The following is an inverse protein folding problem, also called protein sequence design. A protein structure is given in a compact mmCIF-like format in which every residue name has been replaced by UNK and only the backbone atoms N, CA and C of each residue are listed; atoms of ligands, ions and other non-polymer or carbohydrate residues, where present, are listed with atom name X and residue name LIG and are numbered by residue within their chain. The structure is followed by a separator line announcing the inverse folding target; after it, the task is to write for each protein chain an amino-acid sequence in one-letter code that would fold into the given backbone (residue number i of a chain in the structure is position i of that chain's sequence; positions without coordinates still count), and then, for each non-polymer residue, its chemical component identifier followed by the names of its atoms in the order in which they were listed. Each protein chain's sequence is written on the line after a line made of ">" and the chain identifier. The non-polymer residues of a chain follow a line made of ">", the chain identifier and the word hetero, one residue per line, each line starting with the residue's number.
data_IF_029996862688
#
_entry.id   IF_029996862688
#
_cell.length_a   1.000
_cell.length_b   1.000
_cell.length_c   1.000
_cell.angle_alpha   90.00
_cell.angle_beta   90.00
_cell.angle_gamma   90.00
#
_symmetry.space_group_name_H-M   'P 1'
#
loop_
_entity.id
_entity.type
_entity.pdbx_description
1 polymer ?
#
# COMPACT_ATOMS: atom_id res chain seq x y z
N UNK A 1 4.39 20.35 -6.63
CA UNK A 1 4.08 18.92 -7.00
C UNK A 1 3.09 17.94 -6.06
N UNK A 2 2.23 18.27 -6.28
CA UNK A 2 1.18 17.08 -5.13
C UNK A 2 1.03 16.09 -5.84
N UNK A 3 1.02 14.90 -4.62
CA UNK A 3 0.92 13.51 -4.68
C UNK A 3 -0.53 13.16 -4.46
N UNK A 4 -0.89 11.99 -5.65
CA UNK A 4 -2.73 11.87 -5.66
C UNK A 4 -2.53 10.18 -4.39
N UNK A 5 -3.32 10.92 -3.47
CA UNK A 5 -3.40 9.66 -2.07
C UNK A 5 -4.27 9.21 -2.56
N UNK A 6 -4.43 8.10 -2.23
CA UNK A 6 -5.01 6.86 -2.56
C UNK A 6 -6.76 7.19 -0.85
N UNK A 7 -7.52 7.09 -1.09
CA UNK A 7 -8.70 7.57 -0.39
C UNK A 7 -9.40 5.88 -0.06
N UNK A 8 -10.17 5.61 1.10
CA UNK A 8 -11.09 4.50 1.52
C UNK A 8 -11.47 3.86 0.60
N UNK A 9 -12.59 4.79 -0.37
CA UNK A 9 -12.85 3.90 -1.35
C UNK A 9 -12.51 3.42 -2.61
N UNK A 10 -10.94 3.83 -2.73
CA UNK A 10 -9.70 2.86 -3.38
C UNK A 10 -9.53 2.35 -3.67
N UNK A 11 -9.54 1.94 -2.12
CA UNK A 11 -9.13 0.44 -0.99
C UNK A 11 -10.17 -0.66 -0.65
N UNK A 12 -11.07 0.29 -0.82
CA UNK A 12 -12.32 -0.97 -0.71
C UNK A 12 -12.92 -1.47 -1.98
N UNK A 13 -12.58 -0.81 -3.15
CA UNK A 13 -12.59 -1.88 -4.38
C UNK A 13 -11.35 -2.97 -4.85
N UNK A 14 -10.29 -2.20 -4.54
CA UNK A 14 -9.27 -3.12 -4.67
C UNK A 14 -9.29 -4.31 -3.72
N UNK A 15 -9.88 -4.36 -2.21
CA UNK A 15 -10.33 -5.26 -1.32
C UNK A 15 -11.48 -6.43 -1.67
N UNK A 16 -12.68 -5.82 -2.41
CA UNK A 16 -13.65 -6.36 -3.37
C UNK A 16 -12.95 -7.32 -4.56
N UNK A 17 -11.98 -6.94 -5.21
CA UNK A 17 -11.64 -7.54 -6.22
C UNK A 17 -10.99 -8.90 -5.53
N UNK A 18 -10.36 -8.47 -4.68
CA UNK A 18 -9.52 -9.68 -3.66
C UNK A 18 -10.31 -10.46 -3.22
N UNK A 19 -10.88 -10.26 -2.17
CA UNK A 19 -11.84 -11.75 -1.08
C UNK A 19 -12.89 -11.68 -1.89
N UNK A 20 -13.42 -10.80 -2.80
CA UNK A 20 -15.05 -11.43 -3.29
C UNK A 20 -16.14 -10.12 -2.73
N UNK A 21 -16.07 -9.79 -1.02
CA UNK A 21 -16.51 -9.46 -0.63
C UNK A 21 -17.01 -8.11 -0.58
N UNK A 22 -18.08 -7.26 -1.25
CA UNK A 22 -18.79 -6.38 -2.02
C UNK A 22 -18.18 -5.42 -1.04
N UNK A 23 -17.54 -4.01 -1.95
CA UNK A 23 -17.22 -2.67 -1.29
C UNK A 23 -17.88 -2.39 -0.04
N UNK A 24 -19.34 -2.37 -0.68
CA UNK A 24 -20.39 -1.87 0.47
C UNK A 24 -20.15 -2.28 1.60
N UNK A 25 -20.53 -3.84 1.69
CA UNK A 25 -20.23 -4.42 2.84
C UNK A 25 -19.03 -4.18 4.11
N UNK A 26 -17.87 -4.26 3.00
CA UNK A 26 -16.87 -3.56 3.60
C UNK A 26 -16.56 -2.62 4.36
N UNK A 27 -17.34 -1.42 3.97
CA UNK A 27 -17.45 -0.58 3.79
C UNK A 27 -18.36 0.10 5.35
N UNK A 28 -18.99 -1.34 5.90
CA UNK A 28 -20.04 -1.31 7.02
C UNK A 28 -19.26 -2.00 8.10
N UNK A 29 -18.07 -2.48 7.78
CA UNK A 29 -17.04 -3.07 8.76
C UNK A 29 -15.82 -2.25 9.40
N UNK A 30 -16.49 -1.73 10.35
CA UNK A 30 -15.27 -0.77 11.31
C UNK A 30 -13.80 -1.15 11.28
N UNK A 31 -13.76 -2.19 11.71
CA UNK A 31 -12.22 -2.75 11.83
C UNK A 31 -11.62 -2.75 10.51
N UNK A 32 -12.35 -3.00 9.41
CA UNK A 32 -11.69 -3.24 7.92
C UNK A 32 -11.33 -1.56 7.04
N UNK A 33 -12.41 -0.15 7.84
CA UNK A 33 -12.53 1.01 7.61
C UNK A 33 -11.44 1.37 8.33
N UNK A 34 -11.43 0.81 9.30
CA UNK A 34 -10.76 1.95 10.54
C UNK A 34 -9.17 1.47 10.48
N UNK A 35 -8.68 0.32 10.47
CA UNK A 35 -7.32 -0.28 9.94
C UNK A 35 -6.75 0.15 8.83
N UNK A 36 -7.71 0.19 7.65
CA UNK A 36 -7.23 0.49 6.05
C UNK A 36 -7.01 2.16 5.77
N UNK A 37 -8.03 2.86 7.06
CA UNK A 37 -7.56 4.10 6.40
C UNK A 37 -6.65 4.89 7.50
N UNK A 38 -5.94 3.96 8.36
CA UNK A 38 -4.86 4.88 9.21
C UNK A 38 -3.34 3.95 8.18
N UNK A 39 -3.21 2.86 7.79
CA UNK A 39 -2.35 2.68 6.32
C UNK A 39 -2.52 4.10 5.49
N UNK A 40 -3.15 4.03 4.87
CA UNK A 40 -3.99 4.97 3.99
C UNK A 40 -3.51 6.88 3.79
N UNK A 41 -3.83 7.09 5.36
CA UNK A 41 -3.13 8.45 5.24
C UNK A 41 -1.37 8.40 6.29
N UNK A 42 -1.02 7.34 6.06
CA UNK A 42 0.63 7.38 6.17
C UNK A 42 1.45 8.59 5.18
N UNK A 43 1.11 7.63 4.15
CA UNK A 43 2.05 8.62 2.66
C UNK A 43 1.41 9.99 2.52
N UNK A 44 0.87 10.71 2.80
CA UNK A 44 0.46 12.05 3.33
C UNK A 44 0.70 12.57 4.74
N UNK A 45 1.36 11.86 5.60
CA UNK A 45 1.09 12.37 7.02
C UNK A 45 2.18 13.48 7.05
N UNK A 46 2.38 14.32 8.09
CA UNK A 46 3.24 15.30 8.28
C UNK A 46 2.74 16.07 9.51
N UNK A 47 3.70 16.91 9.47
CA UNK A 47 3.60 18.52 10.09
C UNK A 47 3.57 19.52 10.22
N UNK A 48 2.72 20.18 9.77
CA UNK A 48 2.36 21.83 9.10
C UNK A 48 2.56 21.72 7.84
N UNK A 49 3.67 22.28 6.81
CA UNK A 49 4.25 22.36 6.01
C UNK A 49 5.86 21.12 5.38
N UNK A 50 5.88 20.22 6.67
CA UNK A 50 6.88 19.40 6.40
C UNK A 50 6.25 17.86 6.46
N UNK A 51 6.43 17.42 5.46
CA UNK A 51 6.07 15.57 5.12
C UNK A 51 6.92 14.55 6.00
N UNK A 52 6.32 14.18 6.35
CA UNK A 52 6.88 13.08 6.84
C UNK A 52 7.86 12.15 6.81
N UNK A 53 6.95 11.82 4.96
CA UNK A 53 7.58 11.07 4.22
C UNK A 53 7.85 11.31 2.76
N UNK A 54 8.90 12.20 2.54
CA UNK A 54 8.74 13.13 1.12
C UNK A 54 9.33 13.04 0.37
N UNK A 55 9.94 11.45 0.18
CA UNK A 55 10.37 10.60 -0.80
C UNK A 55 9.02 9.88 -1.44
N UNK A 56 8.86 9.34 -2.79
CA UNK A 56 7.78 8.67 -2.85
C UNK A 56 7.87 7.47 -2.74
N UNK A 57 9.54 6.75 -2.66
CA UNK A 57 9.23 5.79 -2.53
C UNK A 57 8.96 5.05 -1.14
N UNK A 58 9.38 5.71 0.04
CA UNK A 58 8.50 6.08 1.09
C UNK A 58 7.06 5.77 1.34
N UNK A 59 6.98 7.04 0.65
CA UNK A 59 5.22 7.04 0.73
C UNK A 59 4.49 5.49 0.16
N UNK A 60 5.27 5.12 -0.70
CA UNK A 60 4.54 4.10 -1.38
C UNK A 60 4.89 2.60 -0.72
N UNK A 61 6.47 2.52 -0.11
CA UNK A 61 6.83 1.29 0.31
C UNK A 61 5.99 1.24 2.09
N UNK A 62 5.66 2.57 2.58
CA UNK A 62 5.29 2.37 3.78
C UNK A 62 3.78 1.53 3.82
N UNK A 63 2.97 2.54 2.51
CA UNK A 63 1.39 2.55 2.42
C UNK A 63 1.68 0.95 2.14
N UNK A 64 2.28 -0.28 1.66
CA UNK A 64 1.95 -1.55 1.81
C UNK A 64 2.51 -2.09 3.02
N UNK A 65 3.57 -1.63 3.57
CA UNK A 65 3.86 -2.43 4.83
C UNK A 65 2.63 -1.98 6.37
N UNK A 66 2.25 -1.07 5.64
CA UNK A 66 1.19 -0.38 7.30
C UNK A 66 -0.07 -1.38 6.51
N UNK A 67 -0.43 -1.87 5.28
CA UNK A 67 -1.55 -2.42 5.31
C UNK A 67 -1.23 -4.28 5.37
N UNK A 68 -0.13 -4.34 4.90
CA UNK A 68 -0.04 -5.65 5.56
C UNK A 68 -0.01 -6.16 6.96
N UNK A 69 0.34 -4.97 7.51
CA UNK A 69 0.88 -5.36 9.30
C UNK A 69 -0.37 -5.48 9.81
N UNK A 70 -1.29 -3.93 9.58
CA UNK A 70 -2.20 -3.42 10.01
C UNK A 70 -3.66 -4.57 9.70
N UNK A 71 -3.84 -5.86 8.75
CA UNK A 71 -4.46 -6.36 8.86
C UNK A 71 -5.74 -6.16 8.36
N UNK A 72 -6.25 -5.36 7.71
CA UNK A 72 -7.58 -5.11 7.82
C UNK A 72 -8.85 -5.63 7.48
N UNK A 73 -8.70 -6.82 6.56
CA UNK A 73 -9.18 -7.49 5.98
C UNK A 73 -9.48 -9.26 6.53
N UNK A 74 -10.64 -9.92 6.51
CA UNK A 74 -10.86 -11.07 7.05
C UNK A 74 -9.29 -11.44 6.08
N UNK A 75 -9.34 -11.70 4.71
CA UNK A 75 -8.42 -12.87 4.09
C UNK A 75 -7.84 -11.95 3.25
N UNK A 76 -6.83 -12.15 2.42
CA UNK A 76 -6.04 -11.23 0.88
C UNK A 76 -5.39 -10.02 2.03
N UNK A 77 -4.98 -10.23 2.97
CA UNK A 77 -4.67 -8.85 3.03
C UNK A 77 -2.86 -8.34 2.46
N UNK A 78 -1.89 -9.60 2.32
CA UNK A 78 -0.38 -9.22 1.38
C UNK A 78 -1.00 -8.85 -0.31
N UNK A 79 -2.20 -9.22 -1.05
CA UNK A 79 -2.27 -9.55 -2.10
C UNK A 79 -3.17 -7.78 -1.81
N UNK A 80 -3.89 -7.57 -0.78
CA UNK A 80 -4.35 -5.85 -1.33
C UNK A 80 -3.04 -4.83 -1.07
N UNK A 81 -2.43 -5.66 -0.29
CA UNK A 81 -1.67 -4.52 0.50
C UNK A 81 -0.49 -3.90 -1.09
N UNK A 82 -0.45 -5.36 -1.48
CA UNK A 82 0.56 -5.37 -2.89
C UNK A 82 -0.34 -4.49 -4.04
N UNK A 83 -1.35 -4.42 -4.22
CA UNK A 83 -2.44 -3.89 -5.47
C UNK A 83 -2.77 -3.13 -5.20
N UNK A 84 -2.89 -1.81 -3.61
CA UNK A 84 -2.92 -0.90 -3.75
C UNK A 84 -1.83 0.14 -3.62
N UNK A 85 -0.62 -0.83 -3.41
CA UNK A 85 0.40 -0.13 -3.67
C UNK A 85 0.56 0.31 -5.28
N UNK A 86 0.85 -0.56 -5.84
CA UNK A 86 0.80 -0.11 -7.29
C UNK A 86 -0.12 0.05 -7.63
N UNK A 87 -1.49 0.47 -7.88
CA UNK A 87 -2.26 1.57 -7.45
C UNK A 87 -1.82 2.81 -7.06
N UNK A 88 -1.49 3.04 -6.40
CA UNK A 88 -0.94 4.38 -6.06
C UNK A 88 0.44 4.60 -6.46
N UNK A 89 1.41 4.04 -7.03
CA UNK A 89 2.40 4.33 -7.60
C UNK A 89 1.90 4.22 -9.09
N UNK A 90 0.98 3.88 -9.93
CA UNK A 90 0.84 4.08 -11.37
C UNK A 90 0.06 5.45 -11.01
N UNK A 91 -0.40 5.91 -10.15
CA UNK A 91 -1.61 6.80 -9.89
C UNK A 91 -0.70 8.26 -10.28
N UNK A 92 0.36 7.73 -9.73
CA UNK A 92 1.31 9.08 -9.62
C UNK A 92 2.43 9.33 -10.70
N UNK A 93 2.00 8.40 -11.87
CA UNK A 93 3.41 8.88 -13.12
C UNK A 93 4.44 7.64 -12.69
N UNK A 94 4.24 6.67 -11.83
CA UNK A 94 5.62 6.30 -11.83
C UNK A 94 5.31 4.41 -12.25
N UNK A 95 5.90 3.58 -12.53
CA UNK A 95 5.96 2.19 -12.69
C UNK A 95 6.84 1.38 -11.86
N UNK A 96 6.46 0.18 -11.31
CA UNK A 96 7.24 -0.59 -10.38
C UNK A 96 7.89 -1.82 -11.60
N UNK A 97 9.06 -1.80 -11.70
CA UNK A 97 9.57 -2.72 -12.61
C UNK A 97 9.04 -4.42 -11.69
N UNK A 98 8.54 -4.38 -12.60
CA UNK A 98 8.02 -6.26 -12.32
C UNK A 98 8.49 -7.09 -11.87
N UNK A 99 8.61 -7.71 -10.82
CA UNK A 99 9.46 -8.73 -9.94
C UNK A 99 8.87 -9.54 -10.83
N UNK A 100 9.64 -11.26 -10.95
CA UNK A 100 8.80 -12.47 -10.79
C UNK A 100 7.94 -12.55 -9.66
N UNK A 101 6.38 -13.08 -9.53
CA UNK A 101 5.62 -13.58 -9.18
C UNK A 101 6.06 -13.84 -8.10
N UNK A 102 7.11 -15.24 -7.65
CA UNK A 102 7.59 -15.67 -6.82
C UNK A 102 8.55 -14.81 -6.10
N UNK A 103 8.84 -13.79 -6.28
CA UNK A 103 9.75 -13.06 -5.99
C UNK A 103 8.73 -11.82 -5.35
N UNK A 104 7.34 -11.06 -5.75
CA UNK A 104 6.42 -10.69 -5.00
C UNK A 104 5.90 -10.97 -3.75
N UNK A 105 5.40 -12.23 -4.34
CA UNK A 105 5.05 -12.95 -3.03
C UNK A 105 6.00 -12.98 -1.58
N UNK A 106 7.29 -13.67 -2.18
CA UNK A 106 7.97 -13.72 -1.04
C UNK A 106 8.63 -12.51 -0.13
N UNK A 107 8.45 -11.43 -1.12
CA UNK A 107 9.02 -10.58 -0.54
C UNK A 107 7.27 -9.34 0.82
N UNK A 108 6.44 -9.71 -0.07
CA UNK A 108 5.21 -9.31 0.76
C UNK A 108 5.25 -10.28 2.49
N UNK A 109 5.43 -11.32 2.01
CA UNK A 109 5.19 -12.28 3.18
C UNK A 109 6.27 -12.18 4.03
N UNK A 110 7.50 -11.87 3.50
CA UNK A 110 8.07 -11.47 4.45
C UNK A 110 8.39 -10.14 4.97
N UNK A 111 7.97 -9.13 4.86
CA UNK A 111 7.54 -7.57 4.93
C UNK A 111 6.22 -7.98 6.21
N UNK A 112 5.26 -8.79 5.80
CA UNK A 112 4.26 -8.49 6.88
C UNK A 112 4.32 -9.47 7.81
N UNK A 113 5.44 -10.44 8.11
CA UNK A 113 6.01 -11.31 8.94
C UNK A 113 7.07 -10.45 10.08
N UNK A 114 7.39 -9.16 9.65
CA UNK A 114 8.42 -8.64 9.93
C UNK A 114 9.87 -9.16 9.86
N UNK A 115 9.66 -10.38 9.07
CA UNK A 115 10.86 -10.53 8.73
C UNK A 115 12.07 -9.91 7.90
N UNK A 116 11.40 -8.98 7.13
CA UNK A 116 12.16 -8.27 5.99
C UNK A 116 11.64 -6.50 7.14
N UNK A 117 12.49 -5.94 7.10
CA UNK A 117 12.25 -4.46 8.03
C UNK A 117 11.33 -3.50 7.35
N UNK A 118 10.73 -2.38 7.38
CA UNK A 118 10.55 -1.62 6.60
C UNK A 118 11.10 -0.87 5.79
N UNK A 119 11.97 -0.60 6.36
CA UNK A 119 13.32 0.10 5.56
C UNK A 119 14.07 -0.41 4.60
N UNK A 120 14.01 -1.40 4.59
CA UNK A 120 14.61 -2.55 3.66
C UNK A 120 13.66 -2.94 2.50
N UNK A 121 12.42 -2.55 2.94
CA UNK A 121 11.15 -3.01 2.06
C UNK A 121 11.12 -1.55 1.22
N UNK A 122 11.15 -0.67 1.98
CA UNK A 122 11.11 0.77 1.02
C UNK A 122 12.38 0.88 0.06
N UNK A 123 13.58 0.60 0.58
CA UNK A 123 14.79 0.26 -0.06
C UNK A 123 14.92 -0.53 -1.46
N UNK A 124 13.98 -1.83 -1.35
CA UNK A 124 13.41 -2.27 -2.36
C UNK A 124 12.90 -1.78 -3.70
N UNK A 125 11.97 -0.81 -3.03
CA UNK A 125 10.79 -0.19 -3.75
C UNK A 125 11.46 0.92 -4.55
N UNK A 126 12.48 1.19 -3.68
CA UNK A 126 13.10 2.58 -4.52
C UNK A 126 13.51 2.08 -5.64
N UNK A 127 14.53 1.33 -5.47
CA UNK A 127 15.26 0.33 -6.87
C UNK A 127 14.27 -0.07 -8.06
N UNK A 128 13.00 0.05 -7.90
CA UNK A 128 12.46 -0.96 -8.94
C UNK A 128 11.38 0.44 -9.17
N UNK A 129 11.55 1.61 -8.92
CA UNK A 129 10.67 2.39 -9.21
C UNK A 129 11.13 3.54 -10.11
N UNK A 130 10.59 3.61 -11.88
CA UNK A 130 10.68 4.16 -12.65
C UNK A 130 9.64 5.16 -12.97
N UNK A 131 10.08 6.79 -13.59
CA UNK A 131 8.97 7.57 -13.80
C UNK A 131 8.38 6.28 -15.27
N UNK A 132 6.86 6.34 -15.69
CA UNK A 132 6.39 6.07 -16.94
C UNK A 132 6.58 7.06 -17.67
N UNK A 133 6.04 6.39 -18.90
CA UNK A 133 7.03 7.46 -20.17
C UNK A 133 5.38 7.98 -20.78
#
# INVERSE_FOLDING_TARGET
>A
MSWQYLEIGDYLLIAEAVTGIKAELLAEMPRVVNLASSALSVPGSGWGDKEAYPEFAQKAGLLASRLAKNHPLPDGNKRAAWLTMIEFVERNGYVLAQPGTDEAVDVVVRLASGELPEADFVHWVRSRLTLAS
#
